data_IF_428638512391
#
_entry.id   IF_428638512391
#
_cell.length_a   1.000
_cell.length_b   1.000
_cell.length_c   1.000
_cell.angle_alpha   90.00
_cell.angle_beta   90.00
_cell.angle_gamma   90.00
#
_symmetry.space_group_name_H-M   'P 1'
#
loop_
_entity.id
_entity.type
_entity.pdbx_description
1 polymer ?
#
# COMPACT_ATOMS: atom_id res chain seq x y z
N UNK A 1 20.77 -39.03 10.04
CA UNK A 1 22.02 -40.05 9.46
C UNK A 1 21.80 -41.03 10.78
N UNK A 2 21.59 -42.83 9.90
CA UNK A 2 21.81 -44.10 10.80
C UNK A 2 23.36 -43.60 11.98
N UNK A 3 23.74 -43.12 11.56
CA UNK A 3 25.72 -43.15 12.22
C UNK A 3 25.75 -41.88 13.24
N UNK A 4 24.75 -40.82 12.82
CA UNK A 4 24.57 -39.43 13.73
C UNK A 4 23.35 -38.75 13.61
N UNK A 5 22.78 -38.86 15.28
CA UNK A 5 21.25 -38.69 15.19
C UNK A 5 20.91 -37.19 14.95
N UNK A 6 21.49 -36.93 14.11
CA UNK A 6 21.28 -34.63 13.56
C UNK A 6 19.81 -35.15 12.61
N UNK A 7 18.64 -34.51 13.58
CA UNK A 7 17.70 -34.21 13.18
C UNK A 7 17.90 -32.88 12.26
N UNK A 8 17.94 -33.27 11.00
CA UNK A 8 17.94 -32.12 9.91
C UNK A 8 16.42 -31.21 10.17
N UNK A 9 16.07 -30.54 11.47
CA UNK A 9 15.16 -29.37 11.24
C UNK A 9 15.60 -28.49 9.95
N UNK A 10 14.86 -29.15 8.61
CA UNK A 10 14.47 -27.69 7.58
C UNK A 10 13.74 -26.68 8.24
N UNK A 11 14.67 -25.61 8.65
CA UNK A 11 14.14 -24.25 9.12
C UNK A 11 13.54 -23.72 7.45
N UNK A 12 12.37 -24.22 7.25
CA UNK A 12 11.94 -23.45 6.14
C UNK A 12 11.39 -22.15 7.11
N UNK A 13 12.67 -21.41 5.98
CA UNK A 13 13.14 -19.55 6.38
C UNK A 13 11.70 -19.26 5.04
N UNK A 14 10.84 -18.83 5.96
CA UNK A 14 10.05 -17.92 5.50
C UNK A 14 10.62 -17.05 4.58
N UNK A 15 11.12 -16.96 3.35
CA UNK A 15 11.15 -15.79 2.55
C UNK A 15 9.91 -15.13 2.70
N UNK A 16 9.99 -13.72 3.38
CA UNK A 16 9.23 -12.84 3.36
C UNK A 16 9.25 -12.38 1.71
N UNK A 17 8.87 -12.99 0.52
CA UNK A 17 8.34 -12.82 -0.73
C UNK A 17 7.00 -12.14 -0.73
N UNK A 18 7.26 -11.04 -1.79
CA UNK A 18 6.33 -9.84 -1.24
C UNK A 18 5.42 -10.53 -2.93
N UNK A 19 4.55 -10.28 -2.94
CA UNK A 19 3.53 -10.62 -4.28
C UNK A 19 3.84 -9.80 -5.41
N UNK A 20 3.66 -10.24 -6.83
CA UNK A 20 3.55 -9.67 -7.97
C UNK A 20 2.52 -8.75 -7.80
N UNK A 21 2.59 -7.54 -8.83
CA UNK A 21 1.49 -7.00 -8.39
C UNK A 21 0.76 -6.65 -9.98
N UNK A 22 -0.53 -7.22 -9.89
CA UNK A 22 -1.25 -7.06 -11.41
C UNK A 22 -1.76 -5.55 -11.41
N UNK A 23 -1.56 -4.95 -12.52
CA UNK A 23 -2.14 -3.77 -12.78
C UNK A 23 -3.06 -3.63 -13.28
N UNK A 24 -4.29 -2.78 -13.54
CA UNK A 24 -5.64 -2.06 -13.95
C UNK A 24 -5.66 -3.12 -15.41
N UNK A 25 -4.49 -2.84 -15.94
CA UNK A 25 -3.96 -3.47 -17.56
C UNK A 25 -3.78 -4.90 -17.62
N UNK A 26 -3.97 -5.54 -16.65
CA UNK A 26 -3.86 -6.93 -16.45
C UNK A 26 -2.47 -7.06 -16.37
N UNK A 27 -1.31 -6.25 -16.45
CA UNK A 27 -0.09 -6.36 -16.37
C UNK A 27 0.65 -6.82 -15.33
N UNK A 28 2.23 -7.59 -14.88
CA UNK A 28 2.32 -8.20 -14.00
C UNK A 28 3.29 -7.33 -13.48
N UNK A 29 3.84 -6.98 -12.44
CA UNK A 29 5.36 -6.65 -12.25
C UNK A 29 5.50 -6.80 -10.62
N UNK A 30 6.80 -7.02 -10.54
CA UNK A 30 7.35 -7.36 -9.52
C UNK A 30 6.92 -5.52 -8.44
N UNK A 31 6.28 -5.87 -6.86
CA UNK A 31 6.12 -5.15 -5.84
C UNK A 31 7.18 -4.21 -5.69
N UNK A 32 7.34 -3.13 -6.23
CA UNK A 32 8.37 -2.00 -6.15
C UNK A 32 7.99 -0.99 -5.05
N UNK A 33 8.44 -0.78 -4.13
CA UNK A 33 8.59 -0.05 -2.99
C UNK A 33 8.70 1.39 -3.23
N UNK A 34 9.83 1.88 -4.28
CA UNK A 34 9.92 3.27 -4.62
C UNK A 34 8.84 3.66 -5.42
N UNK A 35 8.05 3.18 -6.07
CA UNK A 35 6.51 3.43 -6.74
C UNK A 35 5.93 4.07 -6.05
N UNK A 36 5.73 3.44 -4.28
CA UNK A 36 4.37 3.56 -3.43
C UNK A 36 5.13 5.26 -3.01
N UNK A 37 6.56 5.07 -2.17
CA UNK A 37 7.16 6.59 -1.87
C UNK A 37 7.20 7.25 -2.82
N UNK A 38 7.59 7.38 -4.08
CA UNK A 38 7.30 8.61 -5.12
C UNK A 38 5.60 8.76 -4.98
N UNK A 39 5.14 8.12 -4.89
CA UNK A 39 3.26 8.19 -5.07
C UNK A 39 3.11 9.25 -4.00
N UNK A 40 3.40 8.41 -2.48
CA UNK A 40 3.30 9.77 -1.48
C UNK A 40 3.88 10.83 -1.51
N UNK A 41 5.26 11.35 -1.60
CA UNK A 41 5.93 12.25 -1.96
C UNK A 41 5.13 12.95 -2.78
N UNK A 42 4.57 12.58 -3.69
CA UNK A 42 3.86 13.87 -4.53
C UNK A 42 2.78 14.31 -3.90
N UNK A 43 1.72 13.06 -3.10
CA UNK A 43 0.10 13.20 -2.31
C UNK A 43 0.76 14.04 -1.05
N UNK A 44 2.12 13.79 -0.68
CA UNK A 44 2.29 14.74 0.76
C UNK A 44 2.81 15.75 0.71
N UNK A 45 2.91 16.53 -0.59
CA UNK A 45 4.14 17.57 -0.99
C UNK A 45 2.99 18.80 -0.24
N UNK A 46 4.45 19.87 0.81
CA UNK A 46 4.00 20.79 1.17
C UNK A 46 2.72 20.17 2.83
N UNK A 47 2.47 18.90 3.02
CA UNK A 47 2.06 18.59 4.34
C UNK A 47 3.11 18.31 5.28
N UNK A 48 2.72 18.57 6.64
CA UNK A 48 2.98 18.15 7.84
C UNK A 48 3.73 16.91 7.89
N UNK A 49 3.91 15.74 7.72
CA UNK A 49 3.89 14.75 7.21
C UNK A 49 5.44 14.07 6.74
N UNK A 50 5.92 13.46 8.03
CA UNK A 50 7.52 13.62 8.01
C UNK A 50 7.49 12.09 6.61
N UNK A 51 8.99 12.22 6.30
CA UNK A 51 10.02 10.88 5.73
C UNK A 51 9.28 9.89 6.50
N UNK A 52 9.78 10.15 7.94
CA UNK A 52 9.78 8.77 8.89
C UNK A 52 8.43 7.82 8.70
N UNK A 53 7.50 9.07 8.63
CA UNK A 53 6.07 8.67 8.73
C UNK A 53 5.52 8.10 7.48
N UNK A 54 5.76 8.34 6.12
CA UNK A 54 5.65 7.78 4.65
C UNK A 54 6.71 6.25 4.64
N UNK A 55 7.20 6.15 5.17
CA UNK A 55 8.66 4.64 5.58
C UNK A 55 7.90 3.56 6.08
N UNK A 56 7.52 4.37 7.31
CA UNK A 56 6.37 3.14 8.05
C UNK A 56 5.28 2.85 7.35
N UNK A 57 4.52 3.92 6.62
CA UNK A 57 3.27 3.06 5.68
C UNK A 57 3.57 2.63 5.30
N UNK A 58 4.77 2.55 4.03
CA UNK A 58 5.03 1.82 2.87
C UNK A 58 5.58 0.12 3.52
N UNK A 59 5.76 0.67 5.00
CA UNK A 59 6.36 -0.78 5.82
C UNK A 59 5.18 -1.38 6.67
N UNK A 60 4.47 -0.64 6.67
CA UNK A 60 3.39 -1.51 6.57
C UNK A 60 2.48 -1.95 5.95
N UNK A 61 2.21 -1.56 4.59
CA UNK A 61 1.64 -2.27 3.63
C UNK A 61 2.41 -3.09 2.94
N UNK A 62 4.09 -3.41 3.36
CA UNK A 62 5.02 -4.65 2.89
C UNK A 62 4.33 -6.02 3.63
N UNK A 63 4.54 -5.30 5.20
CA UNK A 63 3.36 -6.69 6.17
C UNK A 63 2.22 -6.93 5.92
N UNK A 64 1.46 -6.16 5.58
CA UNK A 64 0.33 -6.73 5.15
C UNK A 64 -0.21 -7.39 4.28
N UNK A 65 0.94 -7.17 2.68
CA UNK A 65 0.81 -7.39 1.72
C UNK A 65 1.79 -9.31 1.61
N UNK A 66 2.72 -9.78 2.46
CA UNK A 66 3.11 -10.48 3.20
C UNK A 66 2.43 -11.63 4.03
N UNK A 67 1.27 -11.04 5.09
CA UNK A 67 0.65 -11.53 5.93
C UNK A 67 -0.68 -12.19 5.19
N UNK A 68 -1.20 -11.59 3.80
CA UNK A 68 -1.84 -12.05 3.04
C UNK A 68 -1.47 -13.94 2.14
N UNK A 69 -0.27 -13.50 2.35
CA UNK A 69 0.47 -14.90 1.70
C UNK A 69 0.27 -15.77 0.75
N UNK A 70 -0.50 -14.44 -0.58
CA UNK A 70 -0.69 -14.43 -2.05
C UNK A 70 0.58 -14.44 -3.03
N UNK A 71 0.63 -14.61 -3.77
CA UNK A 71 1.42 -14.68 -4.90
C UNK A 71 1.52 -13.29 -6.07
N UNK A 72 0.43 -13.06 -5.86
CA UNK A 72 -0.03 -11.59 -6.59
C UNK A 72 -1.30 -10.98 -6.02
N UNK A 73 -0.99 -9.71 -5.85
CA UNK A 73 -2.08 -8.83 -5.64
C UNK A 73 -2.39 -7.37 -6.48
N UNK A 74 -3.48 -7.28 -6.54
CA UNK A 74 -4.14 -6.03 -7.38
C UNK A 74 -3.52 -4.81 -6.80
N UNK A 75 -3.02 -3.95 -7.87
CA UNK A 75 -2.31 -2.46 -7.36
C UNK A 75 -3.68 -1.73 -7.18
N UNK A 76 -4.90 -2.47 -6.92
CA UNK A 76 -6.25 -1.53 -6.54
C UNK A 76 -6.23 -1.87 -4.88
N UNK A 77 -6.18 -2.94 -4.51
CA UNK A 77 -5.49 -3.62 -3.27
C UNK A 77 -4.84 -2.42 -2.53
N UNK A 78 -3.72 -2.42 -2.96
CA UNK A 78 -2.14 -1.74 -2.94
C UNK A 78 -2.81 0.00 -2.46
N UNK A 79 -3.24 0.41 -3.86
CA UNK A 79 -4.08 1.78 -3.81
C UNK A 79 -5.22 2.06 -2.31
N UNK A 80 -5.66 1.03 -1.92
CA UNK A 80 -6.92 1.19 -1.49
C UNK A 80 -6.36 1.13 0.43
N UNK A 81 -5.06 0.39 0.33
CA UNK A 81 -4.29 0.20 1.61
C UNK A 81 -3.45 1.67 1.86
N UNK A 82 -2.84 2.19 0.99
CA UNK A 82 -2.48 3.55 1.29
C UNK A 82 -3.55 4.54 0.87
N UNK A 83 -4.85 4.64 0.60
CA UNK A 83 -5.78 5.55 1.10
C UNK A 83 -6.24 5.22 2.15
N UNK A 84 -6.63 4.26 3.22
CA UNK A 84 -6.46 4.01 4.24
C UNK A 84 -5.69 4.55 5.35
N UNK A 85 -4.77 4.39 4.91
CA UNK A 85 -3.70 5.21 6.01
C UNK A 85 -3.36 6.55 5.90
N UNK A 86 -4.02 6.80 4.24
CA UNK A 86 -3.69 8.46 4.46
C UNK A 86 -4.48 9.12 4.91
N UNK A 87 -6.37 8.54 4.96
CA UNK A 87 -6.76 8.98 5.56
C UNK A 87 -6.88 9.23 7.01
N UNK A 88 -6.43 8.58 8.09
CA UNK A 88 -5.98 8.55 9.15
C UNK A 88 -4.83 9.61 9.64
N UNK A 89 -3.80 9.76 8.62
CA UNK A 89 -2.66 10.39 8.55
C UNK A 89 -2.72 12.47 8.29
N UNK A 90 -3.40 12.31 6.97
CA UNK A 90 -3.91 13.60 6.93
C UNK A 90 -4.86 13.77 5.55
N UNK A 91 -6.08 14.34 5.84
CA UNK A 91 -7.23 13.80 5.00
C UNK A 91 -6.57 15.02 3.28
N UNK A 92 -5.66 16.21 3.65
CA UNK A 92 -5.13 16.68 2.17
C UNK A 92 -4.21 16.10 1.37
N UNK A 93 -3.16 14.89 2.08
CA UNK A 93 -2.95 14.50 1.30
C UNK A 93 -3.57 12.95 0.77
N UNK A 94 -4.82 12.39 1.54
CA UNK A 94 -5.31 11.33 0.81
C UNK A 94 -6.35 12.19 -0.02
N UNK A 95 -6.74 13.34 0.12
CA UNK A 95 -7.24 13.60 -1.36
C UNK A 95 -6.69 13.71 -2.50
N UNK A 96 -5.67 13.90 -3.04
CA UNK A 96 -4.32 14.30 -3.50
C UNK A 96 -4.13 13.36 -4.02
N UNK A 97 -3.58 11.68 -3.33
CA UNK A 97 -3.54 10.52 -3.77
C UNK A 97 -4.78 10.11 -4.57
N UNK A 98 -6.04 10.07 -3.88
CA UNK A 98 -7.17 9.39 -4.36
C UNK A 98 -7.46 10.04 -5.44
N UNK A 99 -7.09 11.77 -6.16
CA UNK A 99 -7.31 12.41 -7.12
C UNK A 99 -6.60 11.70 -8.45
N UNK A 100 -5.39 11.14 -8.24
CA UNK A 100 -4.46 10.04 -9.17
C UNK A 100 -4.95 8.92 -8.97
N UNK A 101 -5.31 8.38 -7.97
CA UNK A 101 -5.40 6.56 -7.87
C UNK A 101 -7.07 6.54 -8.65
N UNK A 102 -8.06 7.15 -8.53
CA UNK A 102 -9.45 6.94 -8.51
C UNK A 102 -10.10 7.44 -9.79
N UNK A 103 -8.90 8.58 -10.45
CA UNK A 103 -9.24 8.97 -11.69
C UNK A 103 -10.52 9.38 -11.68
N UNK A 104 -10.98 10.32 -10.95
CA UNK A 104 -12.59 10.63 -10.77
C UNK A 104 -12.46 11.21 -12.39
N UNK A 105 -13.89 11.00 -13.11
CA UNK A 105 -14.36 11.37 -13.82
C UNK A 105 -14.94 12.74 -14.35
N UNK A 106 -15.22 12.85 -12.95
CA UNK A 106 -16.25 14.48 -12.89
C UNK A 106 -15.61 15.36 -11.77
N UNK A 107 -15.88 16.55 -11.66
CA UNK A 107 -15.51 17.19 -10.72
C UNK A 107 -16.99 17.08 -9.17
N UNK A 108 -17.59 16.82 -9.33
CA UNK A 108 -18.90 16.37 -8.51
C UNK A 108 -18.41 14.95 -8.16
N UNK A 109 -18.18 13.97 -9.03
CA UNK A 109 -17.39 12.90 -8.23
C UNK A 109 -16.49 13.13 -7.07
N UNK A 110 -15.45 14.20 -7.12
CA UNK A 110 -14.38 14.19 -6.67
C UNK A 110 -15.14 15.17 -4.94
N UNK A 111 -16.09 16.12 -5.14
CA UNK A 111 -16.81 17.25 -4.36
C UNK A 111 -17.30 15.93 -3.35
N UNK A 112 -17.77 14.98 -4.21
CA UNK A 112 -19.15 14.36 -3.30
C UNK A 112 -18.21 13.43 -2.40
N UNK A 113 -16.81 12.68 -3.12
CA UNK A 113 -15.67 12.03 -2.11
C UNK A 113 -15.24 12.87 -0.75
N UNK A 114 -15.09 14.17 -0.98
CA UNK A 114 -14.71 15.19 -0.12
C UNK A 114 -15.62 15.68 1.01
N UNK A 115 -16.37 15.29 0.80
CA UNK A 115 -17.99 15.68 1.47
C UNK A 115 -18.01 14.34 2.33
N UNK A 116 -18.27 13.18 1.80
CA UNK A 116 -17.90 11.66 2.67
C UNK A 116 -16.74 12.17 3.67
N UNK A 117 -15.54 12.31 3.23
CA UNK A 117 -14.48 12.75 4.33
C UNK A 117 -15.11 13.77 5.54
N UNK A 118 -15.37 14.84 5.07
CA UNK A 118 -15.66 15.95 5.72
C UNK A 118 -17.17 15.49 6.80
N UNK A 119 -18.31 14.58 6.30
CA UNK A 119 -19.28 14.65 6.98
C UNK A 119 -19.48 12.92 8.12
N UNK A 120 -18.27 12.33 7.76
CA UNK A 120 -18.25 10.95 8.04
C UNK A 120 -17.14 10.96 9.52
N UNK A 121 -17.18 12.22 10.24
CA UNK A 121 -16.89 13.02 10.89
C UNK A 121 -16.93 12.67 12.42
N UNK A 122 -18.16 11.84 12.48
CA UNK A 122 -19.27 12.08 13.90
C UNK A 122 -19.27 10.44 14.27
#
# INVERSE_FOLDING_TARGET
>A
CLKCEGRFTSYERIEDILPHVVKKDNRREAFDRKKILNGLEKACEKRPISVEAREELVKKIEKTLQSINDKEVSSSFIGEEIMNSLKEIDEIAYVRFASVYRQFKDINEFIQEIKDIAYNKD
#
